data_IF_583764379072
#
_entry.id   IF_583764379072
#
_cell.length_a   1.000
_cell.length_b   1.000
_cell.length_c   1.000
_cell.angle_alpha   90.00
_cell.angle_beta   90.00
_cell.angle_gamma   90.00
#
_symmetry.space_group_name_H-M   'P 1'
#
loop_
_entity.id
_entity.type
_entity.pdbx_description
1 polymer ?
#
# COMPACT_ATOMS: atom_id res chain seq x y z
N UNK A 1 11.17 -1.11 -18.38
CA UNK A 1 10.29 -1.05 -17.01
C UNK A 1 9.86 -2.34 -16.77
N UNK A 2 9.85 -2.67 -15.22
CA UNK A 2 9.48 -3.90 -14.78
C UNK A 2 7.77 -4.17 -15.02
N UNK A 3 6.94 -4.60 -15.49
CA UNK A 3 5.74 -5.23 -15.91
C UNK A 3 4.88 -5.79 -14.78
N UNK A 4 4.09 -5.70 -13.85
CA UNK A 4 3.92 -6.70 -12.93
C UNK A 4 2.06 -6.72 -13.23
N UNK A 5 1.45 -7.72 -13.27
CA UNK A 5 0.23 -7.69 -13.75
C UNK A 5 -0.54 -8.25 -12.18
N UNK A 6 -1.67 -7.50 -11.34
CA UNK A 6 -2.40 -8.26 -10.36
C UNK A 6 -3.22 -8.64 -11.52
N UNK A 7 -4.06 -10.44 -10.79
CA UNK A 7 -5.26 -10.73 -11.81
C UNK A 7 -5.84 -11.38 -10.87
N UNK A 8 -7.30 -11.63 -10.83
CA UNK A 8 -7.70 -12.45 -10.07
C UNK A 8 -8.44 -11.80 -8.46
N UNK A 9 -8.12 -10.26 -8.50
CA UNK A 9 -8.71 -9.40 -7.61
C UNK A 9 -9.93 -9.06 -6.92
N UNK A 10 -10.28 -9.57 -5.97
CA UNK A 10 -11.97 -8.59 -5.50
C UNK A 10 -11.59 -7.27 -5.29
N UNK A 11 -11.74 -6.10 -6.28
CA UNK A 11 -11.22 -5.18 -6.41
C UNK A 11 -12.64 -3.85 -5.85
N UNK A 12 -11.46 -3.32 -4.93
CA UNK A 12 -12.31 -2.21 -4.46
C UNK A 12 -11.10 -0.84 -4.87
N UNK A 13 -11.82 -0.02 -5.83
CA UNK A 13 -11.04 1.21 -6.29
C UNK A 13 -11.04 2.72 -5.50
N UNK A 14 -11.83 2.31 -4.63
CA UNK A 14 -12.16 3.81 -4.13
C UNK A 14 -12.32 4.69 -4.62
N UNK A 15 -13.49 4.94 -5.99
CA UNK A 15 -13.39 5.68 -6.77
C UNK A 15 -15.20 6.15 -6.61
N UNK A 16 -15.85 5.29 -5.75
CA UNK A 16 -17.29 5.23 -5.70
C UNK A 16 -18.22 4.29 -6.71
N UNK A 17 -17.41 3.49 -7.37
CA UNK A 17 -18.17 2.47 -8.09
C UNK A 17 -17.93 0.97 -7.15
N UNK A 18 -18.99 0.38 -7.70
CA UNK A 18 -19.15 -1.06 -7.24
C UNK A 18 -18.18 -1.85 -6.88
N UNK A 19 -17.98 -2.69 -6.01
CA UNK A 19 -16.69 -3.59 -5.88
C UNK A 19 -16.77 -4.82 -7.02
N UNK A 20 -15.90 -5.29 -7.61
CA UNK A 20 -15.87 -6.06 -8.79
C UNK A 20 -14.62 -7.30 -8.42
N UNK A 21 -15.36 -8.29 -8.23
CA UNK A 21 -14.68 -9.82 -8.44
C UNK A 21 -13.72 -10.26 -9.86
N UNK A 22 -12.79 -10.74 -10.30
CA UNK A 22 -11.96 -11.01 -10.65
C UNK A 22 -11.06 -9.82 -11.16
N UNK A 23 -11.26 -8.90 -11.32
CA UNK A 23 -10.55 -7.65 -11.59
C UNK A 23 -8.66 -7.80 -11.98
N UNK A 24 -8.23 -7.30 -12.87
CA UNK A 24 -6.89 -7.18 -12.91
C UNK A 24 -6.00 -5.63 -12.98
N UNK A 25 -4.90 -5.91 -12.17
CA UNK A 25 -4.04 -4.31 -12.29
C UNK A 25 -3.07 -4.47 -12.53
N UNK A 26 -2.29 -3.47 -14.03
CA UNK A 26 -1.20 -3.86 -14.23
C UNK A 26 -0.43 -2.95 -13.53
N UNK A 27 0.79 -2.45 -13.30
CA UNK A 27 1.76 -2.11 -12.52
C UNK A 27 3.21 -1.42 -13.66
N UNK A 28 3.34 -0.52 -13.56
CA UNK A 28 4.44 -0.19 -14.65
C UNK A 28 5.72 0.38 -13.93
N UNK A 29 6.79 -0.08 -13.19
CA UNK A 29 7.35 0.74 -12.39
C UNK A 29 6.56 0.83 -11.09
N UNK A 30 6.58 2.00 -10.79
CA UNK A 30 6.21 2.63 -9.46
C UNK A 30 4.55 3.09 -9.49
N UNK A 31 4.29 2.77 -10.65
CA UNK A 31 2.93 3.16 -11.08
C UNK A 31 2.04 2.32 -11.56
N UNK A 32 0.87 2.63 -10.91
CA UNK A 32 -0.52 1.93 -11.62
C UNK A 32 -1.05 2.12 -12.83
N UNK A 33 -0.60 1.44 -14.80
CA UNK A 33 -1.04 1.92 -15.58
C UNK A 33 -2.25 1.98 -15.81
N UNK A 34 -2.70 1.01 -15.50
CA UNK A 34 -4.38 0.64 -16.05
C UNK A 34 -4.84 -0.46 -14.85
N UNK A 35 -6.41 -0.15 -14.59
CA UNK A 35 -7.51 -1.18 -13.55
C UNK A 35 -8.74 -1.85 -14.53
N UNK A 36 -8.06 -2.70 -14.79
CA UNK A 36 -8.61 -3.61 -15.61
C UNK A 36 -10.05 -4.62 -15.08
N UNK A 37 -11.04 -3.45 -14.84
CA UNK A 37 -12.24 -4.44 -13.83
C UNK A 37 -12.94 -5.70 -14.61
N UNK A 38 -12.95 -5.81 -15.81
CA UNK A 38 -13.06 -7.07 -16.40
C UNK A 38 -12.38 -8.42 -16.43
N UNK A 39 -11.19 -7.34 -16.05
CA UNK A 39 -9.74 -9.13 -15.69
C UNK A 39 -9.30 -9.22 -16.95
N UNK A 40 -9.88 -8.81 -18.42
CA UNK A 40 -9.49 -9.21 -19.35
C UNK A 40 -8.16 -8.62 -19.66
N UNK A 41 -7.31 -8.96 -19.33
CA UNK A 41 -5.82 -7.89 -19.57
C UNK A 41 -5.31 -8.55 -21.10
N UNK A 42 -5.28 -7.36 -21.66
CA UNK A 42 -4.84 -7.28 -23.56
C UNK A 42 -3.49 -8.19 -23.21
N UNK A 43 -2.32 -8.11 -24.50
CA UNK A 43 -1.11 -8.27 -25.09
C UNK A 43 -0.44 -7.08 -24.44
N UNK A 44 0.83 -7.40 -23.47
CA UNK A 44 1.58 -6.52 -23.21
C UNK A 44 2.99 -7.13 -23.88
N UNK A 45 3.51 -5.95 -24.16
CA UNK A 45 4.85 -6.43 -24.96
C UNK A 45 6.26 -6.24 -23.80
N UNK A 46 6.90 -7.08 -23.84
CA UNK A 46 7.74 -7.01 -22.46
C UNK A 46 7.71 -8.05 -21.70
N UNK A 47 8.50 -7.90 -20.79
CA UNK A 47 8.70 -9.39 -19.61
C UNK A 47 7.62 -8.41 -18.20
N UNK A 48 6.53 -9.14 -18.24
CA UNK A 48 5.79 -9.42 -17.20
C UNK A 48 5.74 -9.81 -16.26
N UNK A 49 5.97 -9.68 -14.96
CA UNK A 49 5.75 -10.77 -13.74
C UNK A 49 4.40 -10.36 -13.47
N UNK A 50 3.31 -12.09 -13.59
CA UNK A 50 2.05 -12.03 -13.06
C UNK A 50 1.65 -12.69 -11.68
N UNK A 51 0.72 -11.96 -10.63
CA UNK A 51 0.66 -12.42 -8.95
C UNK A 51 -0.92 -12.36 -9.48
N UNK A 52 -0.98 -13.96 -9.42
CA UNK A 52 -2.88 -14.61 -9.02
C UNK A 52 -2.62 -14.26 -7.18
N UNK A 53 -4.24 -13.22 -7.61
CA UNK A 53 -4.52 -13.01 -5.91
C UNK A 53 -5.44 -13.99 -5.88
N UNK A 54 -5.81 -14.74 -6.36
CA UNK A 54 -6.89 -15.63 -6.23
C UNK A 54 -8.02 -15.60 -5.17
N UNK A 55 -8.62 -14.72 -5.37
CA UNK A 55 -9.75 -13.73 -4.91
C UNK A 55 -9.91 -12.81 -3.89
N UNK A 56 -8.58 -11.95 -3.61
CA UNK A 56 -8.26 -11.79 -2.84
C UNK A 56 -8.68 -10.03 -2.64
N UNK A 57 -8.81 -9.31 -1.48
CA UNK A 57 -8.89 -7.83 -1.68
C UNK A 57 -8.05 -7.22 -1.98
N UNK A 58 -8.25 -6.06 -3.37
CA UNK A 58 -7.06 -5.06 -3.33
C UNK A 58 -7.48 -3.86 -3.20
N UNK A 59 -7.22 -2.79 -2.53
CA UNK A 59 -7.65 -1.81 -2.38
C UNK A 59 -6.65 -0.58 -2.82
N UNK A 60 -6.18 0.54 -3.15
CA UNK A 60 -5.47 1.64 -3.07
C UNK A 60 -4.97 1.63 -1.64
N UNK A 61 -3.61 1.85 -1.81
CA UNK A 61 -2.56 2.10 -0.32
C UNK A 61 -3.29 2.93 0.37
N UNK A 62 -3.31 2.72 1.66
CA UNK A 62 -4.12 3.91 3.00
C UNK A 62 -3.10 5.05 2.88
N UNK A 63 -3.99 6.01 2.97
CA UNK A 63 -3.40 7.36 3.60
C UNK A 63 -4.03 7.72 4.58
N UNK A 64 -2.85 7.64 5.65
CA UNK A 64 -2.91 8.53 6.92
C UNK A 64 -3.17 9.65 6.67
N UNK A 65 -4.08 10.93 6.60
CA UNK A 65 -3.81 11.97 6.06
C UNK A 65 -3.38 13.17 7.31
N UNK A 66 -3.72 12.65 8.81
CA UNK A 66 -3.16 13.35 10.14
C UNK A 66 -2.21 11.89 10.90
N UNK A 67 -0.83 12.09 11.04
CA UNK A 67 -0.51 11.02 11.87
C UNK A 67 0.49 12.18 12.47
N UNK A 68 0.78 11.71 13.58
CA UNK A 68 2.04 12.54 14.91
C UNK A 68 3.07 11.53 14.96
N UNK A 69 3.70 11.24 13.82
CA UNK A 69 5.23 10.60 13.82
C UNK A 69 5.72 10.39 14.85
N UNK A 70 5.99 11.40 15.34
CA UNK A 70 6.90 12.04 16.63
C UNK A 70 6.09 11.30 18.08
N UNK A 71 4.80 11.24 18.36
CA UNK A 71 4.13 10.41 19.65
C UNK A 71 4.67 9.28 19.12
N UNK A 72 6.05 8.96 19.73
CA UNK A 72 6.28 7.54 20.07
C UNK A 72 6.17 6.89 21.82
N UNK A 73 6.10 7.60 22.41
CA UNK A 73 5.34 7.05 23.71
C UNK A 73 3.69 7.24 24.29
N UNK A 74 2.90 6.42 24.99
CA UNK A 74 1.52 7.00 25.28
C UNK A 74 1.47 8.29 25.42
N UNK A 75 2.50 8.19 26.59
CA UNK A 75 2.39 9.84 27.03
C UNK A 75 2.89 11.06 26.13
N UNK A 76 2.11 11.53 24.99
CA UNK A 76 3.15 12.56 24.42
C UNK A 76 3.16 13.50 25.37
N UNK A 77 2.36 14.37 26.15
CA UNK A 77 3.03 15.59 26.70
C UNK A 77 4.50 15.37 27.86
N UNK A 78 5.03 14.20 27.58
CA UNK A 78 5.56 13.79 28.95
C UNK A 78 6.92 13.20 28.44
N UNK A 79 6.79 12.93 26.81
CA UNK A 79 7.72 12.42 26.34
C UNK A 79 8.82 13.19 26.42
N UNK A 80 9.21 14.40 26.18
CA UNK A 80 10.72 15.22 26.47
C UNK A 80 10.95 14.98 27.57
N UNK A 81 10.28 14.95 28.48
CA UNK A 81 10.66 15.15 29.65
C UNK A 81 11.47 14.05 30.40
N UNK A 82 11.36 12.50 29.72
CA UNK A 82 11.70 11.53 29.96
C UNK A 82 12.95 10.84 28.87
N UNK A 83 12.94 11.50 27.26
CA UNK A 83 13.73 10.95 26.54
C UNK A 83 14.29 12.18 25.66
N UNK A 84 15.55 11.97 25.47
CA UNK A 84 16.17 12.89 24.79
C UNK A 84 15.70 12.88 23.43
N UNK A 85 15.81 14.10 22.50
CA UNK A 85 15.67 14.43 20.95
C UNK A 85 16.00 13.29 20.33
N UNK A 86 17.25 12.67 20.65
CA UNK A 86 17.81 11.49 19.58
C UNK A 86 17.16 10.46 19.86
N UNK A 87 16.64 10.17 21.12
CA UNK A 87 15.84 9.02 20.94
C UNK A 87 14.80 8.86 20.74
N UNK A 88 14.09 10.21 20.46
CA UNK A 88 12.22 10.48 20.05
C UNK A 88 12.63 10.16 18.77
N UNK A 89 13.66 10.62 18.06
CA UNK A 89 13.90 10.58 16.16
C UNK A 89 14.00 9.14 15.72
N UNK A 90 14.97 7.98 16.59
CA UNK A 90 15.62 6.93 16.53
C UNK A 90 14.06 6.34 16.20
N UNK A 91 13.61 6.64 17.40
CA UNK A 91 12.13 5.76 17.84
C UNK A 91 11.01 5.67 16.35
N UNK A 92 11.23 7.33 16.63
CA UNK A 92 10.12 7.69 15.31
C UNK A 92 10.80 6.90 13.58
N UNK A 93 11.70 7.09 13.48
CA UNK A 93 12.26 6.80 12.27
C UNK A 93 11.45 4.89 12.21
N UNK A 94 12.18 3.93 13.44
CA UNK A 94 11.80 2.97 13.90
C UNK A 94 9.96 2.36 13.26
N UNK A 95 9.09 3.34 13.88
CA UNK A 95 7.67 3.59 13.42
C UNK A 95 7.40 3.55 12.03
N UNK A 96 8.35 5.03 11.07
CA UNK A 96 8.21 4.84 10.17
C UNK A 96 8.36 3.59 9.00
N UNK A 97 9.36 3.00 9.49
CA UNK A 97 9.90 1.54 8.54
C UNK A 97 8.80 0.83 8.89
N UNK A 98 8.63 0.70 9.99
CA UNK A 98 7.36 -0.24 10.29
C UNK A 98 5.93 0.20 9.50
N UNK A 99 5.57 1.21 9.51
CA UNK A 99 4.24 1.41 9.20
C UNK A 99 4.49 1.16 7.58
N UNK A 100 5.44 1.69 6.91
CA UNK A 100 6.00 1.36 5.48
C UNK A 100 6.15 -0.21 5.00
N UNK A 101 6.69 -1.07 6.22
CA UNK A 101 6.96 -2.72 5.80
C UNK A 101 5.84 -3.00 6.55
N UNK A 102 4.69 -2.39 6.58
CA UNK A 102 3.53 -3.50 6.92
C UNK A 102 3.21 -3.42 5.32
N UNK A 103 3.54 -4.17 4.60
CA UNK A 103 3.28 -5.07 3.63
C UNK A 103 1.64 -5.11 3.60
N UNK A 104 0.68 -4.21 3.09
CA UNK A 104 -0.61 -4.34 3.26
C UNK A 104 -1.26 -5.88 2.45
N UNK A 105 -1.18 -6.78 3.15
CA UNK A 105 -1.79 -7.75 2.55
C UNK A 105 -2.69 -8.22 3.42
N UNK A 106 -3.78 -7.72 3.26
CA UNK A 106 -5.14 -7.73 3.94
C UNK A 106 -6.47 -8.38 2.75
#
# INVERSE_FOLDING_TARGET
MAITVLTNAFLIDCTGKEPVDGAAVVVEGERIKDVIRSGRVGPIRGKVDTLDLKGRTLIPGLTDAHVHVCAVEGNIAEQHRYNPPSLIGAKTLRRIEQALDRKSVV
#
